data_IF_541328813859
#
_entry.id   IF_541328813859
#
_cell.length_a   1.000
_cell.length_b   1.000
_cell.length_c   1.000
_cell.angle_alpha   90.00
_cell.angle_beta   90.00
_cell.angle_gamma   90.00
#
_symmetry.space_group_name_H-M   'P 1'
#
loop_
_entity.id
_entity.type
_entity.pdbx_description
1 polymer ?
#
# COMPACT_ATOMS: atom_id res chain seq x y z
N UNK A 1 -15.88 14.81 1.64
CA UNK A 1 -14.84 14.14 2.04
C UNK A 1 -13.40 14.10 2.59
N UNK A 2 -13.29 13.80 3.59
CA UNK A 2 -12.13 14.51 4.36
C UNK A 2 -11.10 12.51 4.22
N UNK A 3 -9.66 12.82 4.48
CA UNK A 3 -8.82 11.65 4.90
C UNK A 3 -8.06 11.80 5.84
N UNK A 4 -7.68 10.94 6.61
CA UNK A 4 -6.65 10.43 7.78
C UNK A 4 -5.34 9.53 7.58
N UNK A 5 -4.16 9.93 7.76
CA UNK A 5 -3.61 8.77 7.75
C UNK A 5 -3.61 8.36 9.14
N UNK A 6 -3.08 7.34 9.03
CA UNK A 6 -2.95 6.17 10.22
C UNK A 6 -1.67 5.17 10.15
N UNK A 7 -0.89 5.08 10.55
CA UNK A 7 0.46 4.36 11.00
C UNK A 7 0.28 3.29 12.02
N UNK A 8 0.03 2.68 12.06
CA UNK A 8 0.40 1.16 12.89
C UNK A 8 1.78 0.81 13.14
N UNK A 9 2.69 1.06 13.18
CA UNK A 9 3.99 1.05 13.14
C UNK A 9 5.12 1.02 11.80
N UNK A 10 5.85 0.68 12.36
CA UNK A 10 7.16 0.54 11.35
C UNK A 10 7.87 -1.36 11.47
N UNK A 11 8.42 -1.36 10.27
CA UNK A 11 9.21 -2.88 10.53
C UNK A 11 10.24 -2.89 9.73
N UNK A 12 10.93 -4.09 9.31
CA UNK A 12 12.18 -3.98 8.47
C UNK A 12 12.60 -4.53 7.66
N UNK A 13 13.10 -4.31 6.35
CA UNK A 13 13.05 -5.08 5.48
C UNK A 13 14.90 -5.00 4.94
N UNK A 14 15.09 -6.04 4.00
CA UNK A 14 16.60 -5.77 3.35
C UNK A 14 16.75 -4.98 2.39
N UNK A 15 17.43 -4.03 2.42
CA UNK A 15 17.43 -2.99 1.66
C UNK A 15 18.16 -3.32 0.05
N UNK A 16 18.73 -4.21 -0.40
CA UNK A 16 19.22 -5.19 -1.27
C UNK A 16 17.71 -5.54 -1.78
N UNK A 17 17.22 -6.15 -1.29
CA UNK A 17 15.77 -6.60 -1.40
C UNK A 17 14.81 -5.31 -2.14
N UNK A 18 14.68 -4.11 -1.16
CA UNK A 18 14.06 -2.57 -1.19
C UNK A 18 14.57 -2.36 -2.65
N UNK A 19 15.70 -2.26 -3.20
CA UNK A 19 16.09 -1.24 -4.45
C UNK A 19 16.56 -2.55 -5.34
N UNK A 20 16.59 -3.49 -5.28
CA UNK A 20 16.96 -4.74 -6.45
C UNK A 20 18.90 -4.52 -6.75
N UNK A 21 18.45 -3.84 -7.96
CA UNK A 21 19.90 -3.71 -8.87
C UNK A 21 20.68 -2.74 -8.66
N UNK A 22 19.71 -1.55 -7.79
CA UNK A 22 21.19 -0.10 -7.26
C UNK A 22 21.76 -0.76 -6.55
N UNK A 23 22.74 0.35 -6.22
CA UNK A 23 24.06 -0.28 -5.27
C UNK A 23 23.97 0.22 -4.07
N UNK A 24 24.20 -0.37 -3.18
CA UNK A 24 23.87 0.12 -1.58
C UNK A 24 24.35 1.98 -1.71
N UNK A 25 25.70 2.12 -2.17
CA UNK A 25 26.42 3.01 -1.85
C UNK A 25 25.47 4.67 -2.44
N UNK A 26 24.71 4.31 -3.13
CA UNK A 26 23.40 4.90 -4.14
C UNK A 26 22.20 4.97 -2.94
N UNK A 27 21.71 3.88 -2.97
CA UNK A 27 19.70 3.64 -2.20
C UNK A 27 20.41 4.46 -0.28
N UNK A 28 21.13 3.73 -0.26
CA UNK A 28 21.37 4.39 1.18
C UNK A 28 21.51 5.84 2.02
N UNK A 29 21.56 6.32 1.06
CA UNK A 29 21.43 7.78 1.06
C UNK A 29 20.21 8.60 0.90
N UNK A 30 19.06 7.51 0.71
CA UNK A 30 17.33 8.25 0.86
C UNK A 30 16.84 7.20 2.19
N UNK A 31 17.31 5.66 1.77
CA UNK A 31 16.67 4.65 2.88
C UNK A 31 17.69 4.23 3.88
N UNK A 32 18.26 4.79 4.62
CA UNK A 32 19.74 4.54 6.18
C UNK A 32 19.48 2.74 5.99
N UNK A 33 20.11 2.32 5.73
CA UNK A 33 20.28 0.61 6.63
C UNK A 33 20.93 0.22 7.88
N UNK A 34 20.49 -0.47 8.79
CA UNK A 34 21.48 -0.93 9.79
C UNK A 34 22.76 -1.68 9.37
N UNK A 35 23.50 -2.55 10.56
CA UNK A 35 24.80 -3.50 10.08
C UNK A 35 24.02 -4.24 9.72
N UNK A 36 22.98 -4.93 9.94
CA UNK A 36 22.00 -6.17 9.03
C UNK A 36 21.68 -6.04 7.40
N UNK A 37 22.12 -4.73 6.89
CA UNK A 37 21.45 -4.36 5.46
C UNK A 37 19.61 -4.36 5.58
N UNK A 38 19.62 -3.66 6.94
CA UNK A 38 18.00 -3.81 6.83
C UNK A 38 17.40 -1.97 7.33
N UNK A 39 16.77 -1.46 6.32
CA UNK A 39 15.81 -0.08 6.24
C UNK A 39 14.56 -0.49 6.99
N UNK A 40 14.24 0.71 7.58
CA UNK A 40 12.46 1.04 8.46
C UNK A 40 12.03 1.24 6.81
N UNK A 41 10.67 0.76 7.18
CA UNK A 41 9.50 1.48 6.93
C UNK A 41 8.43 1.17 7.63
N UNK A 42 7.47 2.39 7.05
CA UNK A 42 6.59 2.50 7.49
C UNK A 42 5.37 1.52 7.35
N UNK A 43 3.92 1.15 8.51
CA UNK A 43 2.92 0.47 7.84
C UNK A 43 1.84 2.18 8.23
N UNK A 44 1.34 2.19 7.09
CA UNK A 44 0.67 3.65 6.80
C UNK A 44 -0.16 3.41 5.87
N UNK A 45 -1.96 3.24 6.43
CA UNK A 45 -3.22 2.67 6.03
C UNK A 45 -3.70 4.57 5.65
N UNK A 46 -4.43 4.66 5.21
CA UNK A 46 -5.60 6.02 4.65
C UNK A 46 -6.70 5.73 4.88
N UNK A 47 -7.29 6.65 5.47
CA UNK A 47 -8.90 6.42 5.78
C UNK A 47 -9.36 7.34 5.43
N UNK A 48 -10.65 7.46 4.97
CA UNK A 48 -11.63 8.19 3.74
C UNK A 48 -12.65 8.16 4.17
N UNK A 49 -13.29 9.48 4.68
CA UNK A 49 -14.84 9.53 4.72
C UNK A 49 -15.77 10.23 3.67
N UNK A 50 -16.38 9.52 3.14
CA UNK A 50 -16.99 10.23 1.81
C UNK A 50 -18.52 10.15 1.86
N UNK A 51 -19.43 10.64 2.41
CA UNK A 51 -21.16 10.60 2.89
C UNK A 51 -21.02 9.74 4.03
N UNK A 52 -21.70 8.86 4.00
CA UNK A 52 -21.89 7.79 5.03
C UNK A 52 -21.00 6.48 5.10
N UNK A 53 -19.57 6.83 4.32
CA UNK A 53 -18.48 5.61 3.81
C UNK A 53 -17.51 6.25 4.99
N UNK A 54 -17.38 4.93 5.67
CA UNK A 54 -15.66 5.60 6.30
C UNK A 54 -15.19 4.02 5.56
N UNK A 55 -14.16 4.49 4.86
CA UNK A 55 -13.10 3.40 3.93
C UNK A 55 -11.76 3.55 4.29
N UNK A 56 -11.69 2.43 4.76
CA UNK A 56 -10.04 2.03 4.99
C UNK A 56 -9.17 0.98 3.69
N UNK A 57 -8.13 2.24 3.85
CA UNK A 57 -7.25 1.85 2.53
C UNK A 57 -6.01 0.99 3.08
N UNK A 58 -5.73 -0.33 2.84
CA UNK A 58 -5.21 -1.35 3.26
C UNK A 58 -4.99 -1.21 5.51
N UNK A 59 -4.53 -2.24 5.79
CA UNK A 59 -4.38 -2.40 7.05
C UNK A 59 -3.00 -2.82 7.84
N UNK A 60 -2.51 -2.72 7.45
CA UNK A 60 -0.71 -2.47 8.01
C UNK A 60 -0.39 -4.32 7.90
N UNK A 61 0.74 -4.90 8.99
CA UNK A 61 0.92 -6.33 8.85
C UNK A 61 0.13 -6.97 10.14
N UNK A 62 -1.09 -6.04 10.63
CA UNK A 62 -1.36 -7.13 11.98
C UNK A 62 -0.29 -7.46 12.85
N UNK A 63 -1.07 -8.16 13.79
CA UNK A 63 -0.02 -8.94 15.03
C UNK A 63 -0.28 -10.13 15.62
N UNK A 64 -1.02 -10.94 14.64
CA UNK A 64 -1.64 -12.48 14.87
C UNK A 64 -0.29 -13.95 14.56
N UNK A 65 0.22 -13.36 13.83
CA UNK A 65 1.82 -14.51 13.34
C UNK A 65 2.28 -14.45 14.63
N UNK A 66 3.32 -15.65 14.43
CA UNK A 66 4.13 -15.75 15.23
C UNK A 66 5.79 -15.47 15.49
N UNK A 67 5.86 -15.36 16.95
CA UNK A 67 7.36 -14.73 17.30
C UNK A 67 8.26 -14.80 16.17
N UNK A 68 8.52 -16.09 15.45
CA UNK A 68 9.45 -16.37 14.36
C UNK A 68 9.09 -15.68 13.06
N UNK A 69 8.02 -15.24 12.71
CA UNK A 69 7.48 -14.82 11.88
C UNK A 69 8.17 -13.30 11.94
N UNK A 70 7.78 -12.36 12.82
CA UNK A 70 8.12 -11.14 13.38
C UNK A 70 9.77 -11.20 13.64
N UNK A 71 10.33 -12.36 14.07
CA UNK A 71 11.79 -11.78 14.23
C UNK A 71 12.72 -11.38 12.90
N UNK A 72 11.86 -12.19 11.48
CA UNK A 72 12.16 -11.66 10.17
C UNK A 72 12.22 -9.92 9.63
N UNK A 73 11.19 -9.30 10.15
CA UNK A 73 10.47 -7.83 10.14
C UNK A 73 10.88 -7.25 11.21
N UNK A 74 11.13 -7.67 12.46
CA UNK A 74 11.59 -6.45 13.62
C UNK A 74 10.24 -5.60 13.71
N UNK A 75 8.86 -5.80 13.71
CA UNK A 75 8.07 -4.33 13.95
C UNK A 75 8.43 -4.13 14.81
N UNK A 76 8.10 -2.51 15.27
CA UNK A 76 8.55 -1.48 16.11
C UNK A 76 7.64 -0.26 16.14
N UNK A 77 7.53 0.34 17.15
CA UNK A 77 6.49 1.32 17.09
C UNK A 77 5.05 1.17 17.18
N UNK A 78 4.90 0.16 17.55
CA UNK A 78 3.63 -0.82 16.92
C UNK A 78 2.50 -0.08 17.78
N UNK A 79 1.39 -0.15 16.88
CA UNK A 79 0.17 0.23 17.48
C UNK A 79 -0.64 -0.36 16.89
N UNK A 80 -1.73 -1.58 17.78
CA UNK A 80 -3.03 -1.78 17.36
C UNK A 80 -3.65 -0.72 16.41
N UNK A 81 -4.38 -1.42 15.23
CA UNK A 81 -5.14 -0.83 14.16
C UNK A 81 -6.08 -0.01 14.83
N UNK A 82 -6.91 -0.62 15.89
CA UNK A 82 -8.12 -0.38 16.68
C UNK A 82 -7.74 1.24 17.27
N UNK A 83 -6.63 0.77 18.08
CA UNK A 83 -6.13 2.09 18.92
C UNK A 83 -5.77 3.27 17.55
N UNK A 84 -5.04 3.09 17.01
CA UNK A 84 -4.79 4.27 15.42
C UNK A 84 -5.83 4.61 15.24
N UNK A 85 -7.13 4.32 15.04
CA UNK A 85 -8.68 4.65 14.48
C UNK A 85 -9.09 5.31 15.47
N UNK A 86 -9.00 4.62 16.63
CA UNK A 86 -9.35 6.05 18.02
C UNK A 86 -8.87 7.26 18.48
N UNK A 87 -7.54 7.40 17.66
CA UNK A 87 -6.49 8.40 17.52
C UNK A 87 -7.68 9.57 16.81
N UNK A 88 -7.96 9.50 15.73
CA UNK A 88 -8.69 9.88 14.93
C UNK A 88 -10.68 9.94 14.63
N UNK A 89 -10.83 9.66 16.65
CA UNK A 89 -12.08 9.52 16.65
C UNK A 89 -12.90 8.28 16.06
N UNK A 90 -12.42 7.44 15.17
CA UNK A 90 -12.86 6.62 14.66
C UNK A 90 -12.68 4.50 14.82
N UNK A 91 -14.16 4.24 15.74
CA UNK A 91 -14.09 3.11 15.83
C UNK A 91 -13.89 1.78 14.35
N UNK A 92 -13.65 0.72 15.22
CA UNK A 92 -13.56 -0.38 14.25
C UNK A 92 -14.47 -0.76 13.28
N UNK A 93 -15.90 -0.41 14.20
CA UNK A 93 -17.89 -0.82 14.22
C UNK A 93 -18.02 0.57 12.95
N UNK A 94 -16.80 1.30 12.56
CA UNK A 94 -17.45 3.07 11.87
C UNK A 94 -16.59 2.73 10.66
N UNK A 95 -15.36 1.48 10.17
CA UNK A 95 -15.44 1.51 9.07
C UNK A 95 -16.44 0.53 7.95
N UNK A 96 -16.97 0.83 7.20
CA UNK A 96 -17.68 0.46 6.05
C UNK A 96 -17.56 -0.26 5.35
N UNK A 97 -16.14 -0.11 4.62
CA UNK A 97 -15.03 -0.32 3.67
C UNK A 97 -13.83 -0.54 3.71
N UNK A 98 -13.53 -1.48 3.34
CA UNK A 98 -11.87 -2.00 3.87
C UNK A 98 -11.22 -2.31 2.26
N UNK A 99 -10.84 -1.23 1.70
CA UNK A 99 -9.96 -1.65 0.05
C UNK A 99 -8.76 -1.71 0.36
N UNK A 100 -8.08 -3.26 0.02
CA UNK A 100 -7.12 -3.95 -0.23
C UNK A 100 -6.73 -3.03 -1.39
N UNK A 101 -5.03 -2.99 -1.34
CA UNK A 101 -4.54 -2.85 -2.92
C UNK A 101 -3.81 -4.10 -3.20
N UNK A 102 -3.21 -5.12 -2.58
CA UNK A 102 -2.91 -6.10 -2.87
C UNK A 102 -2.88 -6.93 -1.91
N UNK A 103 -2.59 -7.72 -1.79
CA UNK A 103 -2.92 -9.28 -0.51
C UNK A 103 -1.45 -9.73 0.52
N UNK A 104 -0.31 -9.12 -0.39
CA UNK A 104 0.55 -8.90 0.84
C UNK A 104 0.28 -8.95 2.31
N UNK A 105 1.20 -9.88 3.09
CA UNK A 105 1.32 -9.58 4.63
C UNK A 105 0.75 -8.17 5.43
N UNK A 106 1.79 -7.33 4.64
CA UNK A 106 1.74 -5.41 5.26
C UNK A 106 1.13 -5.03 4.95
N UNK A 107 -0.17 -5.63 4.07
CA UNK A 107 -1.07 -5.12 3.65
C UNK A 107 -2.37 -5.34 4.42
N UNK A 108 -2.52 -6.45 4.06
CA UNK A 108 -3.54 -7.43 4.27
C UNK A 108 -3.49 -7.61 6.43
N UNK A 109 -2.18 -7.99 6.77
CA UNK A 109 -2.33 -8.87 7.86
C UNK A 109 -3.28 -7.96 8.99
N UNK A 110 -3.51 -6.79 9.30
CA UNK A 110 -4.59 -6.14 10.50
C UNK A 110 -5.80 -6.04 9.79
N UNK A 111 -6.44 -6.66 8.57
CA UNK A 111 -7.70 -7.59 7.99
C UNK A 111 -8.33 -8.07 9.10
N UNK A 112 -7.51 -9.21 9.36
CA UNK A 112 -8.12 -10.25 10.54
C UNK A 112 -7.10 -10.33 11.99
N UNK A 113 -7.95 -10.36 13.05
CA UNK A 113 -7.34 -10.40 14.46
C UNK A 113 -7.98 -11.70 14.85
N UNK A 114 -7.54 -11.92 15.92
CA UNK A 114 -7.43 -13.23 16.84
C UNK A 114 -8.48 -13.18 18.00
N UNK A 115 -9.58 -13.22 18.13
CA UNK A 115 -10.46 -13.27 19.18
C UNK A 115 -10.91 -14.67 19.68
N UNK A 116 -10.53 -15.36 20.84
CA UNK A 116 -10.63 -16.27 21.50
C UNK A 116 -10.37 -17.54 20.53
N UNK A 117 -8.97 -17.33 20.45
CA UNK A 117 -8.03 -18.48 19.02
C UNK A 117 -9.18 -18.52 18.17
N UNK A 118 -10.19 -17.97 17.92
CA UNK A 118 -10.20 -18.44 16.20
C UNK A 118 -10.16 -16.54 15.41
N UNK A 119 -9.72 -16.71 14.40
CA UNK A 119 -9.42 -15.76 13.32
C UNK A 119 -10.77 -14.99 12.32
N UNK A 120 -10.78 -13.43 12.80
CA UNK A 120 -11.84 -13.44 12.86
C UNK A 120 -11.86 -11.85 12.14
N UNK A 121 -12.41 -11.09 10.93
CA UNK A 121 -12.39 -9.99 10.48
C UNK A 121 -12.08 -8.88 11.48
N UNK A 122 -11.63 -7.72 11.68
CA UNK A 122 -11.41 -6.75 12.15
C UNK A 122 -12.17 -5.93 12.19
N UNK A 123 -12.96 -5.50 10.84
CA UNK A 123 -14.15 -4.77 11.12
C UNK A 123 -15.51 -5.29 10.57
N UNK A 124 -16.48 -5.12 11.57
CA UNK A 124 -17.34 -6.22 11.39
C UNK A 124 -18.34 -5.92 10.43
N UNK A 125 -18.58 -4.45 10.17
CA UNK A 125 -19.64 -3.99 9.38
C UNK A 125 -19.13 -3.50 8.03
N UNK A 126 -17.80 -4.08 8.27
CA UNK A 126 -17.50 -3.18 6.32
C UNK A 126 -17.40 -4.47 5.44
N UNK A 127 -17.49 -3.94 4.43
CA UNK A 127 -17.02 -4.82 3.05
C UNK A 127 -15.99 -4.71 3.02
N UNK A 128 -14.76 -6.16 2.18
CA UNK A 128 -14.08 -6.20 2.18
C UNK A 128 -13.38 -6.19 0.30
N UNK A 129 -12.55 -5.16 -0.23
CA UNK A 129 -12.49 -5.06 -1.61
C UNK A 129 -11.52 -5.17 -1.70
N UNK A 130 -11.36 -6.14 -2.96
CA UNK A 130 -9.53 -6.50 -3.81
C UNK A 130 -9.92 -6.85 -4.93
N UNK A 131 -8.62 -6.76 -5.79
CA UNK A 131 -9.16 -7.05 -7.56
C UNK A 131 -9.27 -8.96 -6.98
N UNK A 132 -10.26 -9.28 -7.99
CA UNK A 132 -10.21 -10.40 -8.85
C UNK A 132 -8.83 -11.16 -8.77
N UNK A 133 -8.38 -10.26 -9.93
CA UNK A 133 -6.94 -11.21 -9.85
C UNK A 133 -5.55 -10.98 -9.38
N UNK A 134 -5.84 -10.41 -8.16
CA UNK A 134 -5.26 -10.56 -6.91
C UNK A 134 -5.70 -11.62 -5.60
N UNK A 135 -6.90 -11.48 -5.83
CA UNK A 135 -7.42 -12.79 -4.96
C UNK A 135 -7.24 -14.12 -5.69
N UNK A 136 -7.34 -14.08 -7.11
CA UNK A 136 -6.91 -15.70 -7.63
C UNK A 136 -5.33 -15.63 -7.55
N UNK A 137 -4.22 -14.77 -7.57
CA UNK A 137 -3.19 -15.09 -7.26
C UNK A 137 -2.56 -15.54 -5.76
N UNK A 138 -3.43 -14.85 -4.97
CA UNK A 138 -3.33 -14.84 -3.40
C UNK A 138 -3.75 -16.90 -3.27
N UNK A 139 -4.62 -17.44 -3.49
CA UNK A 139 -5.02 -18.42 -3.71
C UNK A 139 -3.87 -19.47 -4.14
N UNK A 140 -4.06 -19.09 -5.76
CA UNK A 140 -2.86 -19.92 -6.43
C UNK A 140 -1.05 -19.24 -6.47
N UNK A 141 -0.86 -18.95 -5.92
CA UNK A 141 0.22 -18.14 -6.15
C UNK A 141 1.26 -18.62 -6.16
N UNK A 142 2.11 -18.23 -7.11
CA UNK A 142 4.02 -18.52 -7.78
C UNK A 142 4.54 -18.68 -7.01
N UNK A 143 5.85 -19.52 -7.51
CA UNK A 143 6.68 -19.96 -6.36
C UNK A 143 7.63 -18.88 -5.58
N UNK A 144 7.94 -17.67 -6.35
CA UNK A 144 8.50 -16.62 -5.77
C UNK A 144 7.24 -15.78 -4.70
N UNK A 145 6.56 -15.10 -4.91
CA UNK A 145 5.47 -14.70 -4.59
C UNK A 145 5.06 -15.22 -2.91
N UNK A 146 4.73 -16.79 -3.32
CA UNK A 146 3.95 -17.60 -2.25
C UNK A 146 4.28 -17.55 -0.69
N UNK A 147 5.76 -16.76 -0.41
CA UNK A 147 5.63 -16.59 0.97
C UNK A 147 5.06 -15.19 1.61
N UNK A 148 4.39 -14.04 0.41
CA UNK A 148 3.73 -12.70 0.86
C UNK A 148 2.43 -13.13 1.19
N UNK A 149 2.04 -14.51 0.41
CA UNK A 149 0.80 -14.45 1.10
C UNK A 149 0.23 -15.40 2.02
N UNK A 150 -0.03 -15.02 3.28
CA UNK A 150 -0.64 -16.25 4.15
C UNK A 150 -1.90 -15.80 4.45
N UNK A 151 -2.43 -17.32 4.47
CA UNK A 151 -3.63 -18.04 4.29
C UNK A 151 -4.63 -17.30 5.24
N UNK A 152 -4.04 -17.14 6.59
CA UNK A 152 -4.79 -16.62 7.52
C UNK A 152 -5.45 -15.27 7.92
N UNK A 153 -4.67 -14.22 7.00
CA UNK A 153 -4.68 -13.27 6.59
C UNK A 153 -5.80 -13.05 5.31
N UNK A 154 -5.97 -14.41 4.90
CA UNK A 154 -6.83 -13.98 3.45
C UNK A 154 -8.46 -14.79 3.52
N UNK A 155 -8.48 -15.92 4.05
CA UNK A 155 -8.99 -17.37 3.94
C UNK A 155 -10.24 -16.76 4.90
N UNK A 156 -10.46 -16.24 5.98
CA UNK A 156 -11.45 -15.39 6.99
C UNK A 156 -12.52 -14.67 6.75
N UNK A 157 -11.83 -13.59 5.89
CA UNK A 157 -12.24 -12.56 4.79
C UNK A 157 -13.17 -12.98 3.70
N UNK A 158 -12.80 -14.18 3.30
CA UNK A 158 -13.87 -14.88 2.41
C UNK A 158 -15.35 -16.02 3.22
N UNK A 159 -14.59 -16.64 4.57
CA UNK A 159 -15.54 -17.23 5.28
C UNK A 159 -16.44 -16.23 6.19
N UNK A 160 -16.18 -14.98 6.17
CA UNK A 160 -16.87 -14.13 7.53
C UNK A 160 -18.44 -13.78 5.98
N UNK A 161 -18.07 -13.62 4.96
CA UNK A 161 -18.71 -13.36 3.68
C UNK A 161 -19.05 -11.62 3.66
N UNK A 162 -17.82 -11.37 3.70
CA UNK A 162 -17.71 -9.66 3.55
C UNK A 162 -17.03 -9.43 2.52
N UNK A 163 -16.30 -10.44 1.93
CA UNK A 163 -15.42 -10.36 0.41
C UNK A 163 -16.75 -10.00 -0.47
N UNK A 164 -15.39 -8.69 -1.15
CA UNK A 164 -16.21 -8.43 -3.15
C UNK A 164 -14.86 -8.54 -3.16
N UNK A 165 -15.15 -9.09 -5.06
CA UNK A 165 -14.53 -8.65 -5.86
C UNK A 165 -14.19 -7.39 -6.59
N UNK A 166 -13.30 -7.13 -6.78
CA UNK A 166 -13.28 -6.19 -8.27
C UNK A 166 -12.81 -6.72 -9.62
N UNK A 167 -13.66 -6.99 -10.64
CA UNK A 167 -13.66 -7.36 -11.85
C UNK A 167 -12.25 -6.22 -12.22
N UNK A 168 -11.08 -6.56 -12.94
CA UNK A 168 -10.45 -5.49 -13.70
C UNK A 168 -11.00 -5.94 -14.94
N UNK A 169 -10.55 -4.47 -16.01
CA UNK A 169 -10.70 -5.15 -17.80
C UNK A 169 -8.92 -5.63 -17.98
N UNK A 170 -9.50 -6.18 -18.81
CA UNK A 170 -7.97 -7.39 -19.40
C UNK A 170 -6.91 -6.35 -19.83
N UNK A 171 -5.64 -7.04 -19.18
CA UNK A 171 -4.39 -6.05 -19.49
C UNK A 171 -4.25 -5.85 -20.57
N UNK A 172 -3.32 -4.47 -20.82
CA UNK A 172 -3.06 -3.93 -22.24
C UNK A 172 -1.73 -3.30 -21.49
N UNK A 173 -0.69 -3.99 -22.28
CA UNK A 173 1.30 -3.02 -22.19
C UNK A 173 0.87 -2.02 -22.96
N UNK A 174 0.75 -1.38 -24.00
CA UNK A 174 0.25 -0.47 -24.42
C UNK A 174 -0.05 1.06 -24.53
N UNK A 175 -1.23 0.69 -23.56
CA UNK A 175 -2.12 1.46 -22.54
C UNK A 175 -1.48 2.44 -21.82
N UNK A 176 -1.84 3.84 -22.02
CA UNK A 176 -1.52 4.32 -20.06
C UNK A 176 -2.39 3.44 -19.21
N UNK A 177 -1.85 3.70 -18.08
CA UNK A 177 -2.64 2.50 -16.74
C UNK A 177 -3.94 2.85 -16.75
N UNK A 178 -4.77 1.49 -16.64
CA UNK A 178 -5.40 1.16 -16.78
C UNK A 178 -6.41 1.97 -15.22
N UNK A 179 -7.70 2.54 -15.15
CA UNK A 179 -8.40 3.47 -13.27
C UNK A 179 -9.71 2.63 -13.77
N UNK A 180 -10.13 2.22 -12.83
CA UNK A 180 -11.99 1.99 -12.19
C UNK A 180 -12.11 2.67 -11.27
N UNK A 181 -13.68 3.15 -11.72
CA UNK A 181 -14.65 3.67 -10.47
C UNK A 181 -15.17 2.53 -9.39
N UNK A 182 -14.41 3.51 -8.26
CA UNK A 182 -14.79 2.55 -7.10
C UNK A 182 -15.94 3.54 -6.29
N UNK A 183 -15.70 4.39 -6.39
CA UNK A 183 -16.85 6.10 -5.75
C UNK A 183 -17.36 7.07 -6.57
N UNK A 184 -17.52 7.91 -6.02
CA UNK A 184 -17.52 9.07 -6.68
C UNK A 184 -16.50 9.77 -6.88
N UNK A 185 -15.96 9.87 -5.76
CA UNK A 185 -14.49 10.51 -5.37
C UNK A 185 -12.99 10.11 -5.59
N UNK A 186 -13.59 8.57 -5.52
CA UNK A 186 -12.53 7.48 -5.58
C UNK A 186 -12.40 6.75 -7.12
N UNK A 187 -11.59 6.42 -7.50
CA UNK A 187 -10.96 5.27 -8.35
C UNK A 187 -9.87 4.79 -7.97
N UNK A 188 -9.13 3.49 -8.68
CA UNK A 188 -7.82 3.16 -8.65
C UNK A 188 -7.23 2.66 -9.86
N UNK A 189 -6.05 3.29 -10.09
CA UNK A 189 -5.29 2.40 -11.08
C UNK A 189 -5.01 1.52 -10.48
N UNK A 190 -4.70 0.85 -12.16
CA UNK A 190 -4.47 -0.94 -11.88
C UNK A 190 -3.02 -0.91 -12.32
N UNK A 191 -2.49 -1.49 -12.08
CA UNK A 191 -0.92 -2.01 -11.59
C UNK A 191 -0.67 -3.31 -11.38
N UNK A 192 0.30 -4.58 -12.62
CA UNK A 192 0.49 -5.35 -12.39
C UNK A 192 2.02 -5.72 -12.28
N UNK A 193 2.88 -4.79 -11.82
CA UNK A 193 4.14 -5.22 -12.02
C UNK A 193 5.06 -5.62 -10.80
N UNK A 194 4.39 -5.29 -10.18
CA UNK A 194 4.86 -5.40 -8.14
C UNK A 194 4.15 -7.08 -8.01
N UNK A 195 2.78 -6.97 -8.42
CA UNK A 195 1.87 -8.57 -7.83
C UNK A 195 1.14 -7.85 -9.08
N UNK A 196 0.53 -8.98 -9.97
CA UNK A 196 -0.68 -8.62 -10.42
C UNK A 196 -1.59 -8.10 -9.99
N UNK A 197 -2.60 -7.24 -10.83
CA UNK A 197 -3.99 -6.41 -10.31
C UNK A 197 -3.80 -5.88 -9.23
N UNK A 198 -3.09 -5.15 -8.79
CA UNK A 198 -2.65 -4.24 -7.79
C UNK A 198 -3.43 -3.21 -8.08
N UNK A 199 -4.21 -2.64 -6.84
CA UNK A 199 -4.82 -1.13 -6.93
C UNK A 199 -4.09 0.23 -6.26
N UNK A 200 -3.57 1.44 -6.93
CA UNK A 200 -3.21 2.40 -6.53
C UNK A 200 -4.40 3.29 -6.43
N UNK A 201 -5.05 3.38 -5.13
CA UNK A 201 -6.65 4.49 -4.76
C UNK A 201 -6.17 6.17 -5.15
N UNK A 202 -7.27 6.39 -5.81
CA UNK A 202 -6.79 7.46 -6.36
C UNK A 202 -8.12 8.23 -5.87
N UNK A 203 -7.66 9.20 -4.91
CA UNK A 203 -8.85 10.54 -4.28
C UNK A 203 -8.80 11.67 -4.69
N UNK A 204 -10.23 12.21 -5.10
CA UNK A 204 -10.06 13.49 -5.62
C UNK A 204 -10.69 14.62 -4.30
N UNK A 205 -9.86 15.27 -3.78
CA UNK A 205 -10.82 15.84 -2.46
C UNK A 205 -10.20 17.41 -2.73
N UNK A 206 -11.04 18.30 -3.05
CA UNK A 206 -11.28 19.57 -3.40
C UNK A 206 -10.46 19.94 -5.08
N UNK A 207 -10.00 20.29 -4.95
CA UNK A 207 -8.78 20.44 -6.24
C UNK A 207 -7.95 19.67 -5.84
N UNK A 208 -7.40 19.05 -5.35
CA UNK A 208 -6.50 18.54 -4.65
C UNK A 208 -6.19 16.52 -5.34
N UNK A 209 -5.40 16.44 -5.95
CA UNK A 209 -5.37 14.76 -6.78
C UNK A 209 -4.64 14.04 -5.63
N UNK A 210 -4.82 13.01 -4.70
CA UNK A 210 -3.98 12.40 -4.00
C UNK A 210 -3.85 11.28 -4.54
N UNK A 211 -3.16 10.17 -4.33
CA UNK A 211 -2.72 8.67 -4.90
C UNK A 211 -1.97 8.17 -3.88
N UNK A 212 -2.37 6.91 -3.33
CA UNK A 212 -2.25 6.15 -2.22
C UNK A 212 -1.70 5.29 -3.49
N UNK A 213 0.00 5.55 -3.20
CA UNK A 213 1.10 4.56 -3.92
C UNK A 213 1.29 3.32 -3.57
N UNK A 214 0.70 2.42 -2.37
CA UNK A 214 0.94 1.18 -2.07
C UNK A 214 2.66 0.62 -2.57
N UNK A 215 2.47 -0.59 -3.34
CA UNK A 215 4.22 -0.89 -3.94
C UNK A 215 4.53 -0.82 -5.60
N UNK A 216 3.92 0.43 -5.93
CA UNK A 216 4.18 0.91 -7.15
C UNK A 216 5.57 1.80 -6.90
N UNK A 217 5.61 2.60 -5.14
CA UNK A 217 6.89 3.60 -5.37
C UNK A 217 6.57 3.53 -3.63
N UNK A 218 6.91 2.53 -2.81
CA UNK A 218 7.04 2.01 -1.37
C UNK A 218 7.30 3.41 -0.56
N UNK A 219 8.47 4.39 -1.21
CA UNK A 219 9.23 5.59 -0.58
C UNK A 219 9.23 6.06 -1.40
N UNK A 220 9.73 7.95 -1.55
CA UNK A 220 10.47 8.93 -1.90
C UNK A 220 11.62 8.75 -2.53
N UNK A 221 12.19 7.30 -2.01
CA UNK A 221 13.76 6.90 -2.45
C UNK A 221 13.10 6.29 -3.98
N UNK A 222 12.38 5.59 -4.02
CA UNK A 222 11.78 4.62 -4.97
C UNK A 222 11.25 5.25 -6.47
N UNK A 223 11.14 6.85 -6.01
CA UNK A 223 10.82 7.91 -7.22
C UNK A 223 11.73 8.16 -8.34
N UNK A 224 13.03 7.85 -8.23
CA UNK A 224 14.12 7.61 -9.90
C UNK A 224 13.53 6.28 -10.06
N UNK A 225 13.64 6.50 -11.82
CA UNK A 225 12.64 5.64 -12.70
C UNK A 225 13.03 4.19 -12.55
N UNK A 226 14.39 3.82 -12.71
CA UNK A 226 15.47 2.59 -11.96
C UNK A 226 15.33 1.67 -10.94
N UNK A 227 14.90 2.52 -10.12
CA UNK A 227 15.09 2.15 -8.73
C UNK A 227 13.65 1.08 -8.83
N UNK A 228 13.29 0.30 -8.96
CA UNK A 228 12.51 -1.07 -8.99
C UNK A 228 13.22 -2.20 -8.14
N UNK A 229 11.87 -2.83 -7.09
CA UNK A 229 12.44 -3.54 -5.98
C UNK A 229 12.46 -4.92 -6.62
N UNK A 230 13.84 -5.86 -6.13
CA UNK A 230 13.82 -7.16 -5.73
C UNK A 230 12.28 -7.76 -6.04
N UNK A 231 12.04 -7.32 -4.92
CA UNK A 231 10.27 -8.12 -4.72
C UNK A 231 9.02 -7.64 -6.21
N UNK A 232 9.48 -6.88 -7.09
CA UNK A 232 8.59 -6.95 -7.90
C UNK A 232 8.51 -7.88 -8.98
N UNK A 233 7.35 -9.02 -9.39
CA UNK A 233 7.07 -9.97 -10.17
C UNK A 233 7.78 -9.86 -11.35
N UNK A 234 7.27 -8.72 -11.65
CA UNK A 234 7.53 -8.42 -13.07
C UNK A 234 8.51 -6.80 -13.21
N UNK A 235 9.35 -7.14 -12.96
CA UNK A 235 9.91 -5.46 -12.90
C UNK A 235 10.35 -4.65 -13.89
N UNK A 236 10.18 -5.24 -15.39
CA UNK A 236 10.08 -4.20 -16.75
C UNK A 236 8.49 -3.83 -16.32
N UNK A 237 7.47 -4.64 -16.41
CA UNK A 237 6.68 -4.11 -16.43
C UNK A 237 6.20 -2.61 -15.50
N UNK A 238 6.15 -2.57 -14.08
CA UNK A 238 6.77 -1.63 -12.98
C UNK A 238 7.34 -0.58 -13.21
N UNK A 239 8.87 -1.09 -14.13
CA UNK A 239 9.08 0.32 -15.16
C UNK A 239 8.16 1.22 -15.69
N UNK A 240 7.99 1.05 -16.61
CA UNK A 240 6.94 0.99 -17.37
C UNK A 240 5.37 1.73 -17.03
N UNK A 241 4.93 1.20 -16.40
CA UNK A 241 4.03 1.46 -15.21
C UNK A 241 4.39 2.76 -14.33
N UNK A 242 5.47 2.58 -13.31
CA UNK A 242 6.33 3.83 -12.92
C UNK A 242 6.70 5.02 -13.49
N UNK A 243 7.02 4.77 -15.11
CA UNK A 243 6.95 5.97 -15.94
C UNK A 243 5.66 6.62 -16.63
N UNK A 244 4.95 6.04 -16.83
CA UNK A 244 3.52 6.18 -17.09
C UNK A 244 2.76 6.91 -15.79
N UNK A 245 3.03 6.53 -14.98
CA UNK A 245 2.63 7.06 -13.76
C UNK A 245 3.25 8.27 -13.40
N UNK A 246 4.32 8.79 -13.29
CA UNK A 246 5.11 9.70 -12.74
C UNK A 246 4.64 10.61 -13.90
N UNK A 247 5.20 10.64 -14.88
CA UNK A 247 4.68 11.66 -16.10
C UNK A 247 3.46 12.10 -16.06
N UNK A 248 2.44 11.47 -15.53
CA UNK A 248 0.61 11.99 -15.25
C UNK A 248 0.80 12.41 -14.19
N UNK A 249 1.37 11.72 -13.15
CA UNK A 249 1.49 12.89 -11.71
C UNK A 249 2.27 14.13 -11.81
N UNK A 250 3.46 14.23 -12.55
CA UNK A 250 4.01 15.47 -12.55
C UNK A 250 3.11 16.30 -13.17
N UNK A 251 2.53 16.15 -14.42
CA UNK A 251 1.82 17.22 -15.25
C UNK A 251 0.67 17.53 -14.62
N UNK A 252 -0.34 16.64 -14.15
CA UNK A 252 -1.55 16.98 -13.24
C UNK A 252 -1.14 17.37 -11.89
N UNK A 253 0.13 17.38 -11.25
CA UNK A 253 0.24 17.97 -9.67
C UNK A 253 -0.29 17.33 -8.65
N UNK A 254 -0.24 15.46 -8.77
CA UNK A 254 -0.47 14.68 -8.07
C UNK A 254 0.51 14.85 -6.84
N UNK A 255 -0.62 14.37 -5.84
CA UNK A 255 0.00 14.35 -4.65
C UNK A 255 0.15 13.06 -4.11
N UNK A 256 1.38 12.22 -4.13
CA UNK A 256 1.78 10.83 -3.64
C UNK A 256 2.07 10.69 -2.34
N UNK A 257 0.91 9.74 -2.06
CA UNK A 257 1.05 9.72 -0.35
C UNK A 257 1.63 7.67 -0.17
N UNK A 258 2.34 8.06 0.55
CA UNK A 258 3.49 6.84 0.86
C UNK A 258 2.96 5.92 1.88
N UNK A 259 3.04 4.52 1.91
CA UNK A 259 2.64 3.42 2.90
C UNK A 259 3.95 3.25 3.60
N UNK A 260 4.59 3.16 2.89
CA UNK A 260 6.39 2.35 3.60
C UNK A 260 7.51 3.89 3.85
N UNK A 261 6.78 4.74 3.47
CA UNK A 261 8.03 5.48 3.69
C UNK A 261 7.86 5.84 5.05
N UNK A 262 9.15 5.69 5.83
CA UNK A 262 9.40 5.77 7.19
C UNK A 262 9.14 7.44 7.28
N UNK A 263 9.80 8.14 6.84
CA UNK A 263 9.92 10.17 6.94
C UNK A 263 9.27 10.35 6.12
N UNK A 264 8.81 10.04 5.06
CA UNK A 264 8.20 10.94 4.12
C UNK A 264 6.46 10.63 3.78
N UNK A 265 5.79 11.38 4.42
CA UNK A 265 4.40 10.87 4.43
C UNK A 265 3.52 11.39 3.04
N UNK A 266 3.58 12.16 2.55
CA UNK A 266 3.49 12.89 0.95
C UNK A 266 4.24 13.47 0.39
N UNK A 267 4.80 13.83 -1.07
CA UNK A 267 5.35 14.60 -1.81
C UNK A 267 4.53 14.86 -2.77
N UNK A 268 4.72 15.84 -3.52
CA UNK A 268 4.35 16.76 -4.68
C UNK A 268 5.61 16.27 -6.02
N UNK A 269 5.49 15.90 -7.22
CA UNK A 269 6.86 15.62 -7.98
C UNK A 269 7.49 17.02 -8.27
N UNK A 270 9.24 17.10 -8.60
CA UNK A 270 9.49 17.97 -9.29
C UNK A 270 10.58 17.56 -10.63
N UNK A 271 10.51 18.66 -11.55
CA UNK A 271 11.50 18.08 -12.84
C UNK A 271 13.03 18.48 -12.56
N UNK A 272 13.71 17.66 -12.64
CA UNK A 272 15.26 17.87 -12.31
C UNK A 272 15.60 17.64 -13.69
N UNK A 273 17.45 17.81 -13.39
CA UNK A 273 17.86 17.67 -14.65
C UNK A 273 18.58 15.72 -14.99
N UNK A 274 17.90 15.52 -14.08
CA UNK A 274 17.88 13.69 -13.68
C UNK A 274 16.90 12.71 -14.02
N UNK A 275 15.98 13.86 -14.45
CA UNK A 275 14.43 12.90 -14.48
C UNK A 275 13.51 13.63 -13.36
N UNK A 276 12.22 12.99 -13.10
CA UNK A 276 11.20 13.45 -12.29
C UNK A 276 11.76 13.08 -10.42
N UNK A 277 11.58 13.79 -9.33
CA UNK A 277 11.99 13.38 -8.24
C UNK A 277 11.08 13.90 -6.99
N UNK A 278 10.97 13.69 -6.04
CA UNK A 278 10.42 13.88 -5.10
C UNK A 278 10.55 15.72 -4.77
N UNK A 279 9.42 16.37 -4.79
CA UNK A 279 9.62 17.73 -4.08
C UNK A 279 9.71 17.57 -2.53
N UNK A 280 9.49 19.28 -1.74
CA UNK A 280 9.22 19.02 -0.52
C UNK A 280 7.95 17.85 -0.07
N UNK A 281 8.24 17.70 1.11
CA UNK A 281 7.66 16.40 1.88
C UNK A 281 6.42 17.14 2.58
N UNK A 282 5.75 16.32 3.18
CA UNK A 282 4.70 17.26 4.13
C UNK A 282 3.60 16.17 4.33
N UNK A 283 2.56 16.69 5.43
CA UNK A 283 1.56 15.50 5.59
C UNK A 283 0.52 16.10 5.47
N UNK A 284 -0.49 14.66 5.24
CA UNK A 284 -1.89 14.96 4.69
C UNK A 284 -2.48 16.11 5.47
N UNK A 285 -2.14 16.34 6.73
CA UNK A 285 -2.94 17.03 7.82
C UNK A 285 -2.37 18.67 7.28
N UNK A 286 -1.64 18.56 6.78
CA UNK A 286 -0.85 20.35 5.77
C UNK A 286 -1.64 20.98 4.77
N UNK A 287 -2.25 19.63 4.41
CA UNK A 287 -3.29 20.28 2.92
C UNK A 287 -4.33 19.94 2.82
N UNK A 288 -4.74 19.18 4.06
CA UNK A 288 -6.52 19.51 3.80
C UNK A 288 -6.99 19.85 4.96
#
# INVERSE_FOLDING_TARGET
MQAFSVETGKFKLDGGAMFGVVPKSIWNRTNPADENNLCTWALRCLVIKEGDRTILIDTGMGDKQDAKFFSHYQPHETIALADALQKINIGVEDITDVLLTHLHFDHVGGAITKLNDKLVTSFPNATYWVSETQWNLALHPNRREKASFLTENIIPIKESGQLKLITLPPFQSDTSLQEIKFTEAISCLVVHGHTAGMLLPKLKIGNETIVYMADLLPSTGHIPLPYVMGYDMQPLITLEEKEKFLTKAFRENYILFFEHDAVNECCRLIATEKGIRAGASFTLKEIL
#
